data_IF_987531786342
#
_entry.id   IF_987531786342
#
_cell.length_a   1.000
_cell.length_b   1.000
_cell.length_c   1.000
_cell.angle_alpha   90.00
_cell.angle_beta   90.00
_cell.angle_gamma   90.00
#
_symmetry.space_group_name_H-M   'P 1'
#
loop_
_entity.id
_entity.type
_entity.pdbx_description
1 polymer ?
#
# COMPACT_ATOMS: atom_id res chain seq x y z
N UNK A 1 29.10 22.74 -29.59
CA UNK A 1 28.87 21.34 -30.04
C UNK A 1 29.57 20.50 -29.31
N UNK A 2 30.08 19.75 -28.09
CA UNK A 2 30.59 18.84 -27.24
C UNK A 2 29.76 17.85 -27.36
N UNK A 3 30.71 16.58 -28.47
CA UNK A 3 30.43 15.29 -28.01
C UNK A 3 30.89 14.51 -26.51
N UNK A 4 29.65 14.06 -26.13
CA UNK A 4 29.87 13.81 -24.73
C UNK A 4 29.50 12.13 -24.85
N UNK A 5 30.61 11.36 -25.48
CA UNK A 5 30.36 9.87 -25.19
C UNK A 5 30.36 8.84 -23.26
N UNK A 6 29.62 9.58 -22.58
CA UNK A 6 30.09 9.29 -21.16
C UNK A 6 29.05 8.86 -20.41
N UNK A 7 27.84 8.63 -20.64
CA UNK A 7 26.79 8.11 -19.95
C UNK A 7 25.67 6.82 -20.49
N UNK A 8 26.55 6.49 -20.96
CA UNK A 8 26.09 4.88 -21.83
C UNK A 8 26.65 3.70 -21.08
N UNK A 9 26.53 2.99 -20.17
CA UNK A 9 26.16 1.93 -19.95
C UNK A 9 25.08 1.30 -19.21
N UNK A 10 24.51 2.10 -18.09
CA UNK A 10 23.28 2.34 -17.02
C UNK A 10 22.12 2.45 -18.20
N UNK A 11 21.75 3.12 -19.05
CA UNK A 11 20.70 3.07 -19.72
C UNK A 11 20.16 1.89 -20.97
N UNK A 12 21.18 1.11 -20.83
CA UNK A 12 20.89 -0.65 -21.73
C UNK A 12 19.84 -1.60 -20.91
N UNK A 13 20.04 -1.21 -19.37
CA UNK A 13 19.29 -1.91 -18.51
C UNK A 13 18.50 -1.59 -17.93
N UNK A 14 18.09 -0.29 -17.36
CA UNK A 14 17.15 0.33 -16.72
C UNK A 14 16.17 1.19 -18.04
N UNK A 15 16.68 0.63 -19.28
CA UNK A 15 15.25 1.70 -20.35
C UNK A 15 14.17 0.64 -20.86
N UNK A 16 14.67 -1.01 -20.69
CA UNK A 16 13.37 -1.87 -21.01
C UNK A 16 12.45 -1.94 -19.48
N UNK A 17 13.41 -1.75 -18.71
CA UNK A 17 12.64 -2.03 -17.66
C UNK A 17 11.73 -0.68 -17.14
N UNK A 18 12.18 0.49 -17.16
CA UNK A 18 11.68 1.91 -16.74
C UNK A 18 10.21 1.71 -18.04
N UNK A 19 10.85 1.35 -19.61
CA UNK A 19 9.60 1.17 -20.23
C UNK A 19 8.19 0.55 -20.23
N UNK A 20 8.45 -0.63 -19.72
CA UNK A 20 7.68 -1.93 -19.06
C UNK A 20 6.65 -1.21 -17.81
N UNK A 21 7.65 -0.45 -17.01
CA UNK A 21 7.16 -0.12 -15.70
C UNK A 21 5.35 1.39 -16.38
N UNK A 22 6.58 1.84 -16.78
CA UNK A 22 5.56 3.39 -17.61
C UNK A 22 4.38 2.85 -18.64
N UNK A 23 4.83 1.81 -19.12
CA UNK A 23 3.56 1.33 -20.03
C UNK A 23 2.50 0.42 -19.19
N UNK A 24 2.79 -0.19 -18.22
CA UNK A 24 1.62 -1.21 -17.30
C UNK A 24 0.95 0.12 -16.97
N UNK A 25 1.85 1.21 -16.31
CA UNK A 25 0.91 2.51 -15.69
C UNK A 25 -0.20 2.89 -16.71
N UNK A 26 0.49 3.17 -18.15
CA UNK A 26 -0.13 3.48 -18.95
C UNK A 26 -1.45 2.81 -19.31
N UNK A 27 -1.82 1.45 -19.71
CA UNK A 27 -2.01 0.93 -19.80
C UNK A 27 -3.55 0.89 -18.33
N UNK A 28 -3.57 0.80 -16.97
CA UNK A 28 -4.42 0.75 -16.31
C UNK A 28 -4.87 2.25 -16.57
N UNK A 29 -4.16 3.55 -16.60
CA UNK A 29 -5.02 4.41 -16.85
C UNK A 29 -5.90 5.00 -18.03
N UNK A 30 -5.70 4.30 -19.12
CA UNK A 30 -6.62 4.28 -20.11
C UNK A 30 -7.93 3.49 -20.11
N UNK A 31 -7.80 2.31 -19.34
CA UNK A 31 -8.88 1.71 -19.04
C UNK A 31 -9.69 2.11 -18.23
N UNK A 32 -9.34 3.01 -17.21
CA UNK A 32 -9.77 3.85 -16.46
C UNK A 32 -10.77 4.55 -16.54
N UNK A 33 -9.90 5.54 -17.73
CA UNK A 33 -10.18 6.34 -18.84
C UNK A 33 -11.65 6.05 -19.84
N UNK A 34 -11.52 4.42 -20.71
CA UNK A 34 -12.45 4.43 -20.75
C UNK A 34 -13.65 3.79 -19.87
N UNK A 35 -13.29 3.85 -18.63
CA UNK A 35 -15.02 3.12 -18.19
C UNK A 35 -15.56 4.63 -17.61
N UNK A 36 -14.97 5.81 -17.75
CA UNK A 36 -15.60 6.69 -16.80
C UNK A 36 -14.93 6.81 -15.28
N UNK A 37 -13.89 6.63 -14.66
CA UNK A 37 -13.63 6.27 -13.26
C UNK A 37 -12.55 7.26 -12.98
N UNK A 38 -11.89 7.77 -13.78
CA UNK A 38 -11.37 8.57 -13.75
C UNK A 38 -11.84 10.00 -13.06
N UNK A 39 -11.06 10.61 -12.23
CA UNK A 39 -11.59 11.78 -10.97
C UNK A 39 -12.66 11.14 -9.96
N UNK A 40 -12.59 9.87 -9.76
CA UNK A 40 -13.22 9.32 -8.87
C UNK A 40 -12.53 8.41 -7.48
N UNK A 41 -13.41 8.30 -6.41
CA UNK A 41 -12.36 7.76 -5.21
C UNK A 41 -12.30 5.74 -5.61
N UNK A 42 -13.33 5.58 -6.12
CA UNK A 42 -13.49 4.12 -6.81
C UNK A 42 -12.43 3.83 -7.47
N UNK A 43 -12.08 4.88 -8.72
CA UNK A 43 -10.91 4.68 -9.64
C UNK A 43 -9.65 4.81 -8.64
N UNK A 44 -9.19 5.69 -7.87
CA UNK A 44 -8.12 5.25 -7.09
C UNK A 44 -8.17 3.82 -6.17
N UNK A 45 -9.07 3.32 -5.28
CA UNK A 45 -9.11 2.08 -4.85
C UNK A 45 -8.49 0.83 -5.61
N UNK A 46 -9.11 0.78 -7.40
CA UNK A 46 -9.12 -0.14 -7.95
C UNK A 46 -7.29 0.24 -8.38
N UNK A 47 -6.80 0.77 -8.52
CA UNK A 47 -5.07 1.02 -8.50
C UNK A 47 -4.38 0.65 -7.45
N UNK A 48 -4.95 0.65 -6.22
CA UNK A 48 -4.29 0.11 -5.55
C UNK A 48 -4.34 -1.35 -4.98
N UNK A 49 -5.36 -1.92 -5.13
CA UNK A 49 -6.00 -3.50 -5.38
C UNK A 49 -5.07 -4.16 -6.11
N UNK A 50 -4.74 -3.60 -7.98
CA UNK A 50 -3.47 -4.03 -8.61
C UNK A 50 -2.35 -3.68 -7.98
N UNK A 51 -2.09 -3.41 -7.15
CA UNK A 51 -0.57 -3.29 -6.43
C UNK A 51 -0.63 -4.94 -5.27
N UNK A 52 -1.31 -5.70 -5.17
CA UNK A 52 -1.80 -6.59 -4.38
C UNK A 52 -0.09 -7.58 -4.59
N UNK A 53 0.34 -7.76 -5.48
CA UNK A 53 1.42 -8.57 -5.83
C UNK A 53 1.91 -9.38 -5.14
N UNK A 54 2.73 -7.72 -3.95
CA UNK A 54 3.95 -8.03 -2.89
C UNK A 54 3.07 -8.61 -2.12
N UNK A 55 1.81 -8.15 -1.53
CA UNK A 55 1.34 -8.64 -0.29
C UNK A 55 0.93 -10.36 -0.78
N UNK A 56 0.80 -10.60 -1.57
CA UNK A 56 0.56 -12.01 -2.15
C UNK A 56 1.55 -12.84 -1.87
N UNK A 57 2.96 -12.40 -2.60
CA UNK A 57 4.24 -13.26 -2.14
C UNK A 57 4.52 -13.22 -0.94
N UNK A 58 4.45 -12.45 -0.20
CA UNK A 58 4.52 -12.45 1.37
C UNK A 58 3.29 -13.49 2.03
N UNK A 59 2.47 -13.19 1.68
CA UNK A 59 1.08 -14.08 1.99
C UNK A 59 1.70 -15.60 1.90
N UNK A 60 2.09 -16.19 0.68
CA UNK A 60 2.68 -17.16 -0.02
C UNK A 60 4.09 -17.84 0.76
N UNK A 61 4.89 -16.70 1.42
CA UNK A 61 5.89 -17.19 2.22
C UNK A 61 5.49 -17.34 3.51
N UNK A 62 4.01 -16.81 4.36
CA UNK A 62 3.69 -16.90 5.25
C UNK A 62 3.16 -19.00 5.23
N UNK A 63 2.00 -19.18 4.60
CA UNK A 63 1.40 -19.67 4.22
C UNK A 63 2.23 -21.21 4.58
N UNK A 64 3.51 -21.09 3.78
CA UNK A 64 4.35 -22.10 3.58
C UNK A 64 5.50 -22.14 5.46
N UNK A 65 5.08 -21.26 6.22
CA UNK A 65 5.20 -22.02 7.12
C UNK A 65 4.34 -22.55 7.93
N UNK A 66 3.06 -23.31 8.11
CA UNK A 66 2.08 -23.19 8.27
C UNK A 66 2.47 -24.85 8.13
N UNK A 67 2.66 -25.95 9.44
CA UNK A 67 3.23 -27.56 9.12
C UNK A 67 1.42 -28.25 8.30
N UNK A 68 2.01 -28.91 7.56
CA UNK A 68 1.25 -29.87 7.05
C UNK A 68 0.58 -31.01 8.13
N UNK A 69 0.84 -30.97 9.26
CA UNK A 69 -0.06 -31.85 9.95
C UNK A 69 -1.11 -31.37 11.11
N UNK A 70 -1.28 -30.24 10.35
CA UNK A 70 -2.26 -29.43 11.15
C UNK A 70 -3.51 -29.29 10.35
N UNK A 71 -3.00 -29.56 8.88
CA UNK A 71 -4.33 -30.35 8.03
C UNK A 71 -4.75 -31.39 7.88
N UNK A 72 -4.04 -32.41 8.03
CA UNK A 72 -3.84 -34.01 8.25
C UNK A 72 -4.63 -34.20 9.22
N UNK A 73 -4.29 -33.92 10.41
CA UNK A 73 -5.16 -33.58 11.77
C UNK A 73 -6.57 -33.33 11.87
N UNK A 74 -6.59 -32.16 11.09
CA UNK A 74 -8.37 -31.71 10.55
C UNK A 74 -9.13 -32.55 9.81
N UNK A 75 -8.26 -33.15 8.75
CA UNK A 75 -9.22 -34.11 7.94
C UNK A 75 -9.71 -35.45 8.97
N UNK A 76 -8.22 -35.84 9.95
CA UNK A 76 -9.02 -36.92 10.36
C UNK A 76 -9.84 -36.68 11.27
N UNK A 77 -10.47 -35.44 11.68
CA UNK A 77 -11.26 -35.11 12.84
C UNK A 77 -12.49 -35.12 11.71
N UNK A 78 -12.26 -35.56 10.61
CA UNK A 78 -13.14 -35.19 9.91
C UNK A 78 -13.95 -33.84 8.87
N UNK A 79 -13.03 -32.73 9.20
CA UNK A 79 -13.39 -31.75 8.54
C UNK A 79 -13.46 -31.58 7.66
N UNK A 80 -14.44 -30.37 6.62
CA UNK A 80 -14.03 -29.93 5.03
C UNK A 80 -13.25 -29.42 4.70
N UNK A 81 -12.68 -29.19 3.73
CA UNK A 81 -11.12 -28.61 3.53
C UNK A 81 -11.60 -26.87 3.33
N UNK A 82 -13.08 -26.40 3.31
CA UNK A 82 -13.37 -25.09 3.07
C UNK A 82 -13.41 -24.80 5.18
N UNK A 83 -13.77 -25.49 6.12
CA UNK A 83 -14.21 -25.47 7.45
C UNK A 83 -12.70 -25.12 8.16
N UNK A 84 -11.35 -26.14 7.74
CA UNK A 84 -10.32 -26.40 7.71
C UNK A 84 -9.23 -24.64 7.85
N UNK A 85 -9.72 -24.29 6.13
CA UNK A 85 -9.37 -23.18 5.80
C UNK A 85 -10.12 -21.49 6.84
N UNK A 86 -11.62 -21.70 7.20
CA UNK A 86 -11.70 -20.61 7.74
C UNK A 86 -11.48 -20.54 9.09
N UNK A 87 -11.81 -22.50 10.15
CA UNK A 87 -11.44 -22.11 11.40
C UNK A 87 -10.29 -21.83 11.59
N UNK A 88 -8.90 -22.84 11.29
CA UNK A 88 -7.97 -23.32 11.44
C UNK A 88 -7.07 -22.23 10.92
N UNK A 89 -7.05 -22.00 9.87
CA UNK A 89 -5.33 -21.56 8.69
C UNK A 89 -6.03 -19.94 8.90
N UNK A 90 -7.32 -19.25 8.65
CA UNK A 90 -7.63 -17.99 8.85
C UNK A 90 -6.95 -17.41 10.13
N UNK A 91 -7.55 -18.13 11.09
CA UNK A 91 -7.09 -17.32 12.99
C UNK A 91 -5.54 -17.32 12.84
N UNK A 92 -5.16 -18.27 11.95
CA UNK A 92 -3.71 -18.36 12.37
C UNK A 92 -3.29 -16.85 11.43
N UNK A 93 -3.37 -17.01 10.51
CA UNK A 93 -3.27 -15.39 9.29
C UNK A 93 -3.44 -14.31 9.74
N UNK A 94 -4.19 -14.40 10.70
CA UNK A 94 -4.74 -12.99 11.31
C UNK A 94 -3.64 -12.01 11.66
N UNK A 95 -2.77 -12.69 12.53
CA UNK A 95 -1.64 -11.34 12.87
C UNK A 95 -1.00 -10.93 12.06
N UNK A 96 -0.66 -11.96 10.94
CA UNK A 96 0.11 -11.60 9.24
C UNK A 96 -0.52 -10.60 8.56
N UNK A 97 -1.95 -11.02 8.65
CA UNK A 97 -3.35 -9.84 7.80
C UNK A 97 -3.43 -8.31 8.37
N UNK A 98 -2.72 -8.32 10.10
CA UNK A 98 -2.55 -7.32 10.41
C UNK A 98 -1.47 -6.10 10.09
N UNK A 99 -0.46 -6.74 10.21
CA UNK A 99 1.03 -6.06 10.29
C UNK A 99 0.99 -5.73 8.34
N UNK A 100 0.58 -6.45 7.23
CA UNK A 100 0.35 -6.40 6.06
C UNK A 100 -0.83 -5.01 5.79
N UNK A 101 -1.65 -5.25 6.64
CA UNK A 101 -2.82 -3.65 6.65
C UNK A 101 -2.10 -2.49 7.08
N UNK A 102 -1.26 -2.43 8.00
CA UNK A 102 -0.94 -1.61 8.75
C UNK A 102 0.01 -1.22 7.88
N UNK A 103 0.87 -1.92 7.49
CA UNK A 103 1.86 -1.86 6.47
C UNK A 103 1.69 -0.79 5.36
N UNK A 104 0.62 -1.87 4.55
CA UNK A 104 -0.27 -0.74 3.56
C UNK A 104 -0.86 0.44 3.58
N UNK A 105 -1.92 0.55 4.47
CA UNK A 105 -2.41 1.64 5.15
C UNK A 105 -1.41 2.43 5.58
N UNK A 106 -0.14 2.66 5.90
CA UNK A 106 0.48 3.93 6.03
C UNK A 106 1.39 3.76 4.48
N UNK A 107 1.82 3.17 4.06
CA UNK A 107 2.31 3.74 2.93
C UNK A 107 1.19 4.41 1.47
N UNK A 108 0.00 3.43 2.06
CA UNK A 108 -1.15 4.77 1.31
C UNK A 108 -1.59 5.97 1.66
N UNK A 109 -1.23 6.05 2.84
CA UNK A 109 -1.86 7.30 3.25
C UNK A 109 -0.69 8.40 2.98
N UNK A 110 0.36 8.02 3.05
CA UNK A 110 2.02 8.98 2.70
C UNK A 110 1.76 9.05 1.47
N UNK A 111 0.97 8.12 0.13
CA UNK A 111 0.95 8.32 -1.02
C UNK A 111 0.22 9.49 -1.58
N UNK A 112 1.06 10.32 -2.30
CA UNK A 112 0.69 11.87 -3.02
C UNK A 112 0.45 11.41 -4.45
N UNK A 113 1.68 10.56 -4.95
CA UNK A 113 1.75 10.60 -6.40
C UNK A 113 0.41 9.74 -7.28
N UNK A 114 -0.05 8.50 -6.58
CA UNK A 114 -1.22 8.13 -7.48
C UNK A 114 -2.28 9.05 -7.26
N UNK A 115 -2.59 9.27 -6.23
CA UNK A 115 -3.74 10.05 -6.77
C UNK A 115 -3.92 11.31 -7.36
N UNK A 116 -2.77 12.21 -7.20
CA UNK A 116 -2.46 13.27 -8.23
C UNK A 116 -2.79 12.75 -9.73
N UNK A 117 -2.31 11.54 -10.62
CA UNK A 117 -2.56 11.55 -11.76
C UNK A 117 -4.14 11.13 -11.69
N UNK A 118 -4.73 10.46 -11.22
CA UNK A 118 -5.98 9.73 -10.93
C UNK A 118 -6.81 11.08 -10.79
N UNK A 119 -7.01 11.84 -9.79
CA UNK A 119 -8.58 12.41 -8.54
C UNK A 119 -7.66 14.23 -9.92
N UNK A 120 -6.88 14.49 -10.51
CA UNK A 120 -6.28 15.47 -10.65
C UNK A 120 -6.73 16.69 -10.32
N UNK A 121 -7.41 17.73 -11.15
CA UNK A 121 -7.58 18.98 -9.89
C UNK A 121 -8.90 19.20 -9.22
N UNK A 122 -9.88 18.29 -9.25
CA UNK A 122 -11.41 18.28 -8.61
C UNK A 122 -11.56 18.09 -7.20
N UNK A 123 -13.08 18.12 -6.87
CA UNK A 123 -13.19 18.40 -5.39
C UNK A 123 -12.73 17.04 -4.43
N UNK A 124 -12.75 16.34 -4.74
CA UNK A 124 -12.38 14.52 -4.33
C UNK A 124 -10.77 14.36 -4.26
N UNK A 125 -10.45 14.82 -3.21
CA UNK A 125 -8.39 14.75 -2.94
C UNK A 125 -8.57 13.42 -1.60
N UNK A 126 -7.37 13.26 -1.64
CA UNK A 126 -6.50 12.59 -0.38
C UNK A 126 -5.83 13.92 0.76
N UNK A 127 -6.21 13.45 1.80
CA UNK A 127 -5.18 14.32 2.96
C UNK A 127 -4.02 15.07 2.14
N UNK A 128 -3.22 13.49 1.62
CA UNK A 128 -1.82 14.28 1.43
C UNK A 128 -1.54 14.89 0.35
N UNK A 129 -2.25 14.65 -0.85
CA UNK A 129 -2.34 15.87 -2.17
C UNK A 129 -3.52 17.21 -1.47
N UNK A 130 -4.09 17.42 -0.67
CA UNK A 130 -4.81 18.27 -0.32
C UNK A 130 -3.47 19.46 0.24
N UNK A 131 -2.60 18.70 1.19
CA UNK A 131 -1.34 19.44 1.86
C UNK A 131 -0.62 19.78 1.18
N UNK A 132 0.01 19.15 0.09
CA UNK A 132 0.94 19.24 -1.12
C UNK A 132 0.24 20.34 -2.08
N UNK A 133 -1.05 20.79 -2.74
CA UNK A 133 -1.70 21.88 -2.72
C UNK A 133 -1.56 23.09 -2.02
N UNK A 134 -1.55 22.72 -1.14
CA UNK A 134 -1.09 23.84 0.07
C UNK A 134 -0.08 24.77 -0.11
N UNK A 135 0.50 23.50 -0.09
CA UNK A 135 2.18 23.74 -0.47
C UNK A 135 2.63 24.68 -1.40
N UNK A 136 2.14 24.12 -2.59
CA UNK A 136 2.77 24.72 -4.05
C UNK A 136 1.54 26.64 -3.58
N UNK A 137 0.92 27.05 -2.86
CA UNK A 137 0.42 28.29 -2.63
C UNK A 137 1.07 28.77 -1.29
N UNK A 138 2.16 28.42 -0.52
CA UNK A 138 2.15 28.74 0.34
C UNK A 138 2.59 30.06 0.18
N UNK A 139 3.30 30.94 -0.33
CA UNK A 139 3.89 32.00 -0.78
C UNK A 139 2.70 33.05 -0.39
N UNK A 140 1.36 32.85 -0.48
CA UNK A 140 0.19 33.86 -0.74
C UNK A 140 -0.64 32.82 0.84
N UNK A 141 -0.67 31.91 1.19
CA UNK A 141 -1.35 31.77 2.17
C UNK A 141 -0.92 30.80 3.51
N UNK A 142 0.14 31.78 3.86
CA UNK A 142 1.53 30.99 4.92
C UNK A 142 0.64 30.38 6.07
N UNK A 143 -0.58 30.79 6.98
CA UNK A 143 -1.22 30.84 7.99
C UNK A 143 -2.04 29.24 7.59
N UNK A 144 -2.58 29.54 6.48
CA UNK A 144 -4.06 28.47 6.19
C UNK A 144 -2.92 27.19 5.97
N UNK A 145 -2.01 26.94 5.02
CA UNK A 145 -1.02 25.95 4.91
C UNK A 145 -0.04 25.24 6.68
N UNK A 146 -0.63 26.19 7.26
CA UNK A 146 0.08 25.46 8.75
C UNK A 146 -0.77 25.20 9.62
N UNK A 147 -2.07 25.32 9.33
CA UNK A 147 -3.49 24.83 10.17
C UNK A 147 -3.41 23.75 9.70
N UNK A 148 -3.29 23.78 8.12
CA UNK A 148 -3.57 22.04 7.25
C UNK A 148 -2.89 21.35 7.98
N UNK A 149 -1.50 21.42 7.71
CA UNK A 149 -0.61 20.58 8.13
C UNK A 149 -0.71 20.07 9.53
N UNK A 150 -1.24 21.10 10.63
CA UNK A 150 -1.82 20.53 12.08
C UNK A 150 -2.43 19.80 11.92
N UNK A 151 -3.84 19.83 11.31
CA UNK A 151 -4.97 19.35 11.62
C UNK A 151 -4.73 17.69 10.49
N UNK A 152 -3.94 17.53 9.69
CA UNK A 152 -2.99 15.85 9.57
C UNK A 152 -2.58 15.13 10.59
N UNK A 153 -1.90 16.01 11.48
CA UNK A 153 -1.19 15.36 12.39
C UNK A 153 -2.13 14.49 13.61
N UNK A 154 -3.63 14.87 13.59
CA UNK A 154 -4.45 14.33 14.59
C UNK A 154 -4.54 13.08 14.45
N UNK A 155 -5.09 12.31 13.14
CA UNK A 155 -5.00 11.64 13.12
C UNK A 155 -4.17 10.24 13.12
N UNK A 156 -2.95 10.87 12.84
CA UNK A 156 -1.63 10.13 13.50
C UNK A 156 -1.37 9.72 14.59
N UNK A 157 -1.49 11.10 15.90
CA UNK A 157 -1.90 10.53 16.96
C UNK A 157 -2.75 9.55 17.59
N UNK A 158 -3.77 9.91 16.83
CA UNK A 158 -5.45 9.12 17.35
C UNK A 158 -4.74 7.60 16.93
N UNK A 159 -4.07 7.47 15.76
CA UNK A 159 -3.61 6.06 15.54
C UNK A 159 -2.55 5.38 16.39
N UNK A 160 -1.38 6.24 16.70
CA UNK A 160 -0.51 5.65 17.64
C UNK A 160 -0.77 5.56 19.35
N UNK A 161 -2.06 6.34 19.44
CA UNK A 161 -2.63 5.71 20.60
C UNK A 161 -3.18 4.73 21.11
N UNK A 162 -3.97 4.54 19.82
CA UNK A 162 -4.88 2.70 19.96
C UNK A 162 -3.87 1.58 19.19
N UNK A 163 -2.91 1.98 18.57
CA UNK A 163 -2.31 0.88 18.19
C UNK A 163 -0.26 0.74 19.17
N UNK A 164 -0.57 1.97 19.89
CA UNK A 164 0.69 1.79 20.70
C UNK A 164 0.79 0.63 21.69
N UNK A 165 0.19 -0.37 22.23
CA UNK A 165 -0.21 -1.69 22.88
C UNK A 165 1.03 -2.87 21.52
N UNK A 166 -0.41 -2.98 20.90
CA UNK A 166 0.06 -4.19 19.71
C UNK A 166 1.43 -3.50 18.89
N UNK A 167 2.08 -2.53 18.82
CA UNK A 167 3.52 -1.99 18.51
C UNK A 167 4.19 -2.58 19.31
N UNK A 168 4.16 -2.27 21.11
CA UNK A 168 5.04 -2.77 21.67
C UNK A 168 5.11 -4.10 21.72
N UNK A 169 3.89 -5.18 21.63
CA UNK A 169 3.70 -6.53 21.79
C UNK A 169 4.29 -7.24 20.64
N UNK A 170 4.21 -6.63 19.25
CA UNK A 170 4.97 -6.86 18.38
C UNK A 170 6.29 -6.58 18.28
N UNK A 171 7.09 -5.94 18.67
CA UNK A 171 8.71 -5.47 19.48
C UNK A 171 8.96 -6.61 19.88
N UNK A 172 8.28 -6.82 21.38
CA UNK A 172 8.89 -7.71 22.18
C UNK A 172 8.37 -9.19 21.72
N UNK A 173 7.39 -9.76 21.20
CA UNK A 173 7.38 -10.60 21.18
C UNK A 173 8.02 -11.42 19.71
N UNK A 174 9.08 -10.86 18.78
CA UNK A 174 10.17 -11.05 18.47
C UNK A 174 11.18 -11.79 18.96
N UNK A 175 11.37 -10.79 20.09
CA UNK A 175 12.71 -10.84 20.57
C UNK A 175 12.77 -12.07 21.55
N UNK A 176 11.37 -12.80 22.00
CA UNK A 176 11.68 -14.31 22.58
C UNK A 176 11.95 -15.27 22.09
N UNK A 177 11.97 -15.14 20.92
CA UNK A 177 12.60 -16.92 20.35
C UNK A 177 13.69 -17.00 19.78
N UNK A 178 14.73 -16.14 20.19
CA UNK A 178 16.09 -16.30 19.99
C UNK A 178 16.62 -17.65 20.89
#
# INVERSE_FOLDING_TARGET
MIPGACCLPMNRFWQPMIRNIVQSFRIILLKQRNMGLLNHLAGLILVYISGISMSCLIFQKFFRTIPVALEESARLDGCSDLRVFFKIILPICKPVMFTMALITSIGQWNDFYMPMVILGNKNVTTLTLAIYRCIGQFMRYMSESMAAVMITLVPIIVVYFLFSSQIVEGLTGGAVKG
#
